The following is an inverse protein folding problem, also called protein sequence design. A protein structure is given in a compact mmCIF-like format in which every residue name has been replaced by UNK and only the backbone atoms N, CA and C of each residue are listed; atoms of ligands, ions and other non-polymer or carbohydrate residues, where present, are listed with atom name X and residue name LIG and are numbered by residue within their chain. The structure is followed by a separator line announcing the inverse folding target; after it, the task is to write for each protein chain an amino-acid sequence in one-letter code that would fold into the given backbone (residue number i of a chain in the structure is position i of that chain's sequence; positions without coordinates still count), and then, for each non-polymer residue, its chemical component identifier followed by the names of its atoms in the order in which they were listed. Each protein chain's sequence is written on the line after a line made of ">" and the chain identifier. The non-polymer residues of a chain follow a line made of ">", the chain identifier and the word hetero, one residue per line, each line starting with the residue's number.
data_IF_212093984919
#
_entry.id   IF_212093984919
#
_cell.length_a   1.000
_cell.length_b   1.000
_cell.length_c   1.000
_cell.angle_alpha   90.00
_cell.angle_beta   90.00
_cell.angle_gamma   90.00
#
_symmetry.space_group_name_H-M   'P 1'
#
loop_
_entity.id
_entity.type
_entity.pdbx_description
1 polymer ?
#
# COMPACT_ATOMS: atom_id res chain seq x y z
N UNK A 1 6.58 -18.14 -0.87
CA UNK A 1 8.16 -16.97 -0.38
C UNK A 1 6.92 -15.42 -0.82
N UNK A 2 5.74 -15.81 -1.63
CA UNK A 2 4.99 -14.39 -1.82
C UNK A 2 4.22 -14.05 -0.82
N UNK A 3 3.44 -15.28 0.19
CA UNK A 3 2.74 -15.51 1.52
C UNK A 3 3.32 -14.45 2.01
N UNK A 4 4.66 -14.57 2.68
CA UNK A 4 4.76 -13.06 3.83
C UNK A 4 4.83 -11.84 3.48
N UNK A 5 4.93 -11.39 2.20
CA UNK A 5 4.77 -9.46 1.91
C UNK A 5 3.30 -9.99 1.65
N UNK A 6 2.23 -10.62 1.49
CA UNK A 6 0.53 -10.50 1.30
C UNK A 6 0.39 -10.41 2.64
N UNK A 7 1.12 -11.15 3.78
CA UNK A 7 0.80 -11.26 5.21
C UNK A 7 0.98 -9.79 5.92
N UNK A 8 2.14 -9.17 5.33
CA UNK A 8 2.70 -7.80 6.04
C UNK A 8 1.67 -7.04 5.11
N UNK A 9 1.22 -6.79 3.49
CA UNK A 9 0.44 -6.28 2.78
C UNK A 9 -1.24 -6.38 3.49
N UNK A 10 -1.57 -7.62 3.74
CA UNK A 10 -3.13 -7.90 4.76
C UNK A 10 -3.28 -7.44 6.32
N UNK A 11 -2.00 -7.18 6.88
CA UNK A 11 -1.42 -6.70 7.78
C UNK A 11 -1.69 -5.10 8.22
N UNK A 12 -2.04 -4.81 7.26
CA UNK A 12 -1.64 -3.40 6.50
C UNK A 12 -2.79 -2.80 6.32
N UNK A 13 -3.66 -3.69 5.31
CA UNK A 13 -4.77 -3.62 4.88
C UNK A 13 -6.08 -4.16 4.96
N UNK A 14 -6.05 -5.30 5.44
CA UNK A 14 -7.57 -6.11 5.26
C UNK A 14 -7.81 -6.60 6.61
N UNK A 15 -6.85 -6.23 8.18
CA UNK A 15 -7.67 -7.35 9.16
C UNK A 15 -7.21 -6.35 10.93
N UNK A 16 -7.56 -4.88 10.94
CA UNK A 16 -7.90 -4.45 12.20
C UNK A 16 -8.93 -5.10 12.36
N UNK A 17 -8.91 -6.40 13.13
CA UNK A 17 -10.27 -6.55 13.81
C UNK A 17 -9.40 -7.84 15.00
N UNK A 18 -8.58 -7.55 16.13
CA UNK A 18 -8.92 -7.76 17.07
C UNK A 18 -8.29 -6.91 18.63
N UNK A 19 -7.08 -6.24 18.01
CA UNK A 19 -6.18 -5.79 19.25
C UNK A 19 -5.94 -4.32 18.56
N UNK A 20 -5.73 -3.34 19.29
CA UNK A 20 -5.80 -1.80 20.04
C UNK A 20 -6.33 -1.04 18.13
N UNK A 21 -7.13 -0.71 17.74
CA UNK A 21 -7.74 0.30 17.97
C UNK A 21 -7.13 1.38 16.73
N UNK A 22 -6.14 0.87 15.55
CA UNK A 22 -5.42 1.77 14.72
C UNK A 22 -6.51 1.51 13.61
N UNK A 23 -7.80 1.20 13.45
CA UNK A 23 -8.12 1.90 12.02
C UNK A 23 -7.52 2.64 11.21
N UNK A 24 -7.20 3.09 10.06
CA UNK A 24 -6.44 4.08 9.67
C UNK A 24 -7.57 4.92 9.95
N UNK A 25 -7.77 6.16 10.36
CA UNK A 25 -9.00 6.67 10.79
C UNK A 25 -9.43 8.04 10.11
N UNK A 26 -8.04 8.01 9.45
CA UNK A 26 -8.09 9.72 8.38
C UNK A 26 -7.81 9.03 6.97
N UNK A 27 -7.76 10.11 6.29
CA UNK A 27 -7.10 10.07 4.50
C UNK A 27 -5.94 10.28 4.88
N UNK A 28 -5.79 11.16 5.59
CA UNK A 28 -4.30 11.49 5.84
C UNK A 28 -3.07 10.20 6.22
N UNK A 29 -3.76 9.42 7.10
CA UNK A 29 -2.63 8.51 7.14
C UNK A 29 -2.68 7.06 6.17
N UNK A 30 -3.52 7.10 5.52
CA UNK A 30 -3.41 6.21 4.40
C UNK A 30 -2.70 7.11 3.30
N UNK A 31 -2.80 8.52 2.77
CA UNK A 31 -1.76 9.33 2.42
C UNK A 31 -0.83 8.99 2.57
N UNK A 32 -0.25 8.60 3.56
CA UNK A 32 1.39 8.72 4.36
C UNK A 32 1.33 7.82 4.69
N UNK A 33 0.68 6.20 4.48
CA UNK A 33 1.12 5.21 4.04
C UNK A 33 1.33 4.54 2.57
N UNK A 34 1.02 5.41 1.82
CA UNK A 34 1.15 5.35 0.18
C UNK A 34 2.23 5.78 0.05
N UNK A 35 2.34 7.24 0.67
CA UNK A 35 4.03 7.49 0.44
C UNK A 35 4.87 6.88 1.08
N UNK A 36 4.83 6.73 2.45
CA UNK A 36 5.90 5.53 2.53
C UNK A 36 6.34 4.39 1.64
N UNK A 37 5.75 3.45 1.50
CA UNK A 37 5.72 2.73 0.28
C UNK A 37 5.81 2.70 -0.89
N UNK A 38 5.88 3.98 -1.82
CA UNK A 38 6.12 4.27 -3.06
C UNK A 38 7.44 5.46 -2.96
N UNK A 39 7.57 6.13 -1.91
CA UNK A 39 8.60 7.34 -1.86
C UNK A 39 10.09 6.62 -2.41
N UNK A 40 10.96 7.37 -3.79
CA UNK A 40 11.67 7.01 -4.60
C UNK A 40 13.03 7.16 -3.43
N UNK A 41 13.12 8.35 -2.76
CA UNK A 41 14.01 9.30 -2.11
C UNK A 41 13.23 9.75 -0.49
N UNK A 42 14.32 10.16 -0.07
CA UNK A 42 13.88 10.97 1.06
C UNK A 42 13.99 10.42 2.25
N UNK A 43 13.34 10.83 3.86
CA UNK A 43 13.40 10.23 5.02
C UNK A 43 12.33 8.74 5.04
N UNK A 44 11.30 8.45 4.10
CA UNK A 44 10.25 7.60 3.95
C UNK A 44 11.18 6.58 3.29
N UNK A 45 11.84 6.59 2.30
CA UNK A 45 12.57 5.82 1.50
C UNK A 45 14.12 5.02 2.03
N UNK A 46 14.29 5.83 2.71
CA UNK A 46 15.84 5.09 3.96
C UNK A 46 15.23 4.79 4.79
N UNK A 47 13.66 4.69 5.66
CA UNK A 47 13.49 4.11 6.58
C UNK A 47 12.67 2.66 6.55
N UNK A 48 12.20 2.95 4.98
CA UNK A 48 11.43 1.65 4.67
C UNK A 48 12.39 0.70 3.87
N UNK A 49 13.91 1.04 3.54
CA UNK A 49 15.01 0.30 3.29
C UNK A 49 15.70 -0.43 4.08
N UNK A 50 15.53 0.53 5.23
CA UNK A 50 16.09 0.10 6.52
C UNK A 50 15.45 -1.31 7.60
N UNK A 51 13.65 -0.82 7.15
CA UNK A 51 13.14 -1.93 7.57
C UNK A 51 12.92 -3.60 6.78
N UNK A 52 13.04 -2.93 5.33
CA UNK A 52 13.01 -4.13 4.23
C UNK A 52 14.28 -5.01 4.61
N UNK A 53 15.62 -4.24 4.83
CA UNK A 53 17.01 -5.04 4.83
C UNK A 53 16.97 -5.88 6.34
N UNK A 54 16.27 -5.44 7.28
CA UNK A 54 16.22 -6.76 8.42
C UNK A 54 15.74 -8.10 8.29
N UNK A 55 14.78 -8.30 7.32
CA UNK A 55 14.10 -9.71 6.27
C UNK A 55 15.09 -9.93 5.24
N UNK A 56 15.78 -9.06 5.29
CA UNK A 56 16.93 -9.52 3.87
C UNK A 56 16.39 -8.68 2.14
N UNK A 57 15.35 -7.98 2.38
CA UNK A 57 14.57 -7.66 1.08
C UNK A 57 15.06 -6.46 0.32
N UNK A 58 14.96 -6.12 -0.79
CA UNK A 58 15.08 -4.92 -1.08
C UNK A 58 14.10 -3.81 -1.18
N UNK A 59 14.06 -3.03 -0.36
CA UNK A 59 12.89 -1.72 -0.07
C UNK A 59 12.67 -1.04 -1.33
N UNK A 60 13.66 -0.91 -2.31
CA UNK A 60 13.50 0.37 -3.19
C UNK A 60 12.73 -0.89 -4.22
N UNK A 61 12.96 -2.43 -4.61
CA UNK A 61 11.90 -3.39 -5.40
C UNK A 61 10.85 -3.16 -4.78
N UNK A 62 10.32 -3.45 -3.26
CA UNK A 62 9.09 -3.14 -2.43
C UNK A 62 8.32 -1.83 -3.41
N UNK A 63 9.07 -0.60 -3.57
CA UNK A 63 8.40 0.26 -3.60
C UNK A 63 8.06 0.12 -5.13
N UNK A 64 8.98 0.13 -6.18
CA UNK A 64 8.70 0.07 -7.49
C UNK A 64 7.57 -1.08 -8.14
N UNK A 65 7.46 -2.19 -6.97
CA UNK A 65 6.50 -3.01 -7.48
C UNK A 65 4.85 -2.52 -6.53
N UNK A 66 4.89 -1.81 -5.80
CA UNK A 66 3.75 -1.56 -5.31
C UNK A 66 3.22 -0.20 -5.99
N UNK A 67 4.45 0.53 -6.40
CA UNK A 67 3.85 1.56 -7.34
C UNK A 67 3.38 1.00 -9.00
N UNK A 68 4.16 -0.14 -9.29
CA UNK A 68 3.35 -0.62 -10.64
C UNK A 68 2.19 -1.45 -10.59
N UNK A 69 1.59 -1.87 -9.33
CA UNK A 69 0.99 -2.53 -9.29
C UNK A 69 -0.77 -1.35 -9.06
N UNK A 70 -0.05 0.20 -8.14
CA UNK A 70 -1.19 1.05 -8.49
C UNK A 70 -1.34 2.02 -9.44
N UNK A 71 -0.43 1.46 -10.40
CA UNK A 71 -0.41 2.22 -12.33
C UNK A 71 -1.41 1.19 -12.67
N UNK A 72 -1.39 0.30 -12.46
CA UNK A 72 -2.12 -0.58 -13.78
C UNK A 72 -1.75 -2.35 -13.27
N UNK A 73 -1.09 -2.93 -12.91
CA UNK A 73 -0.73 -4.54 -12.73
C UNK A 73 -1.22 -4.86 -11.89
N UNK A 74 -1.02 -6.28 -11.96
CA UNK A 74 -2.27 -7.20 -10.86
C UNK A 74 -2.17 -7.02 -9.50
N UNK A 75 -2.98 -6.68 -8.63
CA UNK A 75 -2.91 -6.81 -7.65
C UNK A 75 -3.20 -8.03 -7.44
N UNK A 76 -2.87 -9.28 -6.79
CA UNK A 76 -3.33 -10.45 -6.66
C UNK A 76 -4.25 -10.52 -5.45
N UNK A 77 -5.08 -11.02 -5.28
CA UNK A 77 -5.79 -11.26 -3.64
C UNK A 77 -4.88 -12.04 -3.02
N UNK A 78 -5.12 -11.31 -1.47
CA UNK A 78 -4.00 -12.20 -0.75
C UNK A 78 -4.20 -12.91 -0.08
N UNK A 79 -5.52 -14.24 -0.62
CA UNK A 79 -5.38 -15.56 -0.05
C UNK A 79 -5.76 -16.78 -1.68
N UNK A 80 -5.22 -17.19 -1.79
CA UNK A 80 -5.45 -18.40 -2.73
C UNK A 80 -7.29 -18.93 -2.62
N UNK A 81 -7.28 -19.13 -1.70
CA UNK A 81 -8.67 -19.35 -1.39
C UNK A 81 -10.00 -18.50 -1.38
N UNK A 82 -9.59 -17.45 -1.85
CA UNK A 82 -10.94 -16.45 -2.02
C UNK A 82 -12.08 -17.06 -2.41
N UNK A 83 -13.05 -16.34 -1.55
CA UNK A 83 -14.52 -16.73 -2.31
C UNK A 83 -14.66 -15.31 -2.82
N UNK A 84 -16.11 -15.57 -3.92
CA UNK A 84 -16.24 -14.57 -4.36
C UNK A 84 -16.20 -13.31 -3.71
N UNK A 85 -17.29 -12.56 -2.93
CA UNK A 85 -17.30 -11.65 -1.85
C UNK A 85 -16.28 -11.11 -1.11
N UNK A 86 -14.85 -12.26 -1.37
CA UNK A 86 -13.79 -11.67 -0.90
C UNK A 86 -12.93 -10.69 -2.00
N UNK A 87 -12.83 -11.57 -3.21
CA UNK A 87 -12.65 -11.09 -4.45
C UNK A 87 -13.24 -9.69 -4.96
N UNK A 88 -14.33 -9.86 -4.65
CA UNK A 88 -15.51 -8.23 -5.20
C UNK A 88 -15.26 -7.04 -4.32
N UNK A 89 -14.83 -7.60 -2.66
CA UNK A 89 -14.13 -6.53 -2.13
C UNK A 89 -12.87 -6.53 -2.32
N UNK A 90 -11.89 -6.73 -2.24
CA UNK A 90 -10.41 -6.94 -3.15
C UNK A 90 -10.34 -5.78 -4.42
N UNK A 91 -11.13 -6.27 -5.33
CA UNK A 91 -11.20 -5.44 -6.46
C UNK A 91 -12.10 -4.25 -6.36
N UNK A 92 -12.32 -3.73 -5.63
CA UNK A 92 -13.48 -2.71 -5.14
C UNK A 92 -11.91 -1.60 -3.88
N UNK A 93 -11.71 -2.49 -3.75
CA UNK A 93 -10.75 -1.95 -2.72
C UNK A 93 -9.07 -1.72 -3.94
N UNK A 94 -8.95 -2.37 -4.63
CA UNK A 94 -7.91 -2.10 -5.70
C UNK A 94 -8.21 -0.66 -6.32
N UNK A 95 -9.22 -0.39 -6.81
CA UNK A 95 -10.31 0.80 -7.55
C UNK A 95 -9.83 2.09 -6.78
N UNK A 96 -10.22 1.57 -5.42
CA UNK A 96 -10.33 2.56 -4.57
C UNK A 96 -8.87 3.47 -4.60
N UNK A 97 -7.79 2.30 -4.48
CA UNK A 97 -6.46 2.92 -4.19
C UNK A 97 -5.86 3.29 -5.05
N UNK A 98 -6.04 3.08 -6.62
CA UNK A 98 -5.54 3.79 -7.91
C UNK A 98 -6.27 4.70 -7.79
N UNK A 99 -7.55 5.50 -7.46
CA UNK A 99 -8.39 6.50 -7.59
C UNK A 99 -7.34 7.56 -7.01
N UNK A 100 -7.07 7.40 -5.63
CA UNK A 100 -6.48 7.85 -4.78
C UNK A 100 -4.96 8.18 -4.99
N UNK A 101 -3.85 7.24 -5.47
CA UNK A 101 -2.72 7.03 -6.44
C UNK A 101 -2.59 8.69 -7.31
N UNK A 102 -3.40 8.43 -8.41
CA UNK A 102 -4.27 9.01 -9.50
C UNK A 102 -4.13 11.28 -8.52
N UNK A 103 -5.33 10.86 -7.72
CA UNK A 103 -4.50 12.34 -6.53
C UNK A 103 -4.15 12.71 -6.10
N UNK A 104 -3.00 11.68 -5.48
CA UNK A 104 -1.32 11.96 -5.29
C UNK A 104 -0.48 12.15 -6.07
N UNK A 105 -0.46 11.72 -7.03
CA UNK A 105 0.21 11.77 -8.22
C UNK A 105 0.09 13.49 -8.78
N UNK A 106 -1.44 14.06 -8.81
CA UNK A 106 -1.70 15.03 -9.53
C UNK A 106 -1.45 16.17 -8.79
N UNK A 107 -0.63 17.28 -8.62
CA UNK A 107 0.06 17.76 -7.97
C UNK A 107 -0.90 18.88 -7.75
N UNK A 108 -1.24 19.09 -6.58
CA UNK A 108 -2.02 20.51 -5.89
C UNK A 108 -2.30 21.37 -6.79
N UNK A 109 -2.59 21.67 -7.83
CA UNK A 109 -2.88 23.00 -7.87
C UNK A 109 -3.67 23.44 -7.01
N UNK A 110 -3.06 24.23 -6.04
CA UNK A 110 -3.76 25.19 -4.91
C UNK A 110 -2.63 25.41 -3.70
N UNK A 111 -1.64 26.60 -4.40
CA UNK A 111 -0.92 27.72 -3.97
C UNK A 111 -0.55 28.57 -4.83
N UNK A 112 -0.80 28.95 -5.72
CA UNK A 112 -0.19 30.38 -6.31
C UNK A 112 -1.92 31.30 -6.53
N UNK A 113 -2.09 31.95 -5.60
CA UNK A 113 -2.80 32.89 -5.55
C UNK A 113 -3.04 33.73 -4.13
#
# INVERSE_FOLDING_TARGET
>A
MTAILMQAYRDLFVSVRDESNASFTTQTEQDRAIEFLTDLSGGNARHRNALCALIGWDGDVLAARVRAMMEGDDFAPPTPDATPATLERHAAAVVRLRERWRHLQTPHQRRAA
#
